data_IF_554328184557
#
_entry.id   IF_554328184557
#
_cell.length_a   1.000
_cell.length_b   1.000
_cell.length_c   1.000
_cell.angle_alpha   90.00
_cell.angle_beta   90.00
_cell.angle_gamma   90.00
#
_symmetry.space_group_name_H-M   'P 1'
#
loop_
_entity.id
_entity.type
_entity.pdbx_description
1 polymer ?
#
# COMPACT_ATOMS: atom_id res chain seq x y z
N UNK A 1 -3.97 14.95 -18.28
CA UNK A 1 -2.51 14.89 -18.40
C UNK A 1 -2.54 14.07 -18.92
N UNK A 2 -1.24 13.95 -20.03
CA UNK A 2 -0.62 13.09 -21.36
C UNK A 2 -0.26 11.90 -20.87
N UNK A 3 -0.86 10.48 -21.66
CA UNK A 3 -0.09 9.01 -20.90
C UNK A 3 1.08 9.34 -21.11
N UNK A 4 1.59 9.88 -22.81
CA UNK A 4 2.99 10.07 -22.83
C UNK A 4 4.09 10.27 -22.04
N UNK A 5 3.92 11.53 -21.27
CA UNK A 5 4.35 12.19 -20.77
C UNK A 5 4.54 11.02 -19.09
N UNK A 6 3.71 10.38 -18.86
CA UNK A 6 3.78 9.20 -17.41
C UNK A 6 4.59 8.45 -18.07
N UNK A 7 4.59 8.23 -19.36
CA UNK A 7 5.45 6.88 -19.48
C UNK A 7 6.89 7.46 -20.08
N UNK A 8 6.77 8.64 -19.78
CA UNK A 8 8.08 8.77 -20.00
C UNK A 8 9.11 8.71 -19.02
N UNK A 9 8.00 9.31 -17.68
CA UNK A 9 8.99 9.23 -16.21
C UNK A 9 8.68 7.77 -15.74
N UNK A 10 7.99 7.24 -16.08
CA UNK A 10 8.27 5.84 -15.75
C UNK A 10 9.90 5.14 -16.06
N UNK A 11 9.66 5.59 -17.53
CA UNK A 11 11.10 5.11 -18.33
C UNK A 11 11.82 5.50 -18.01
N UNK A 12 12.41 6.92 -17.30
CA UNK A 12 13.44 7.19 -17.06
C UNK A 12 13.84 6.95 -15.53
N UNK A 13 12.65 6.57 -14.71
CA UNK A 13 12.65 5.98 -13.27
C UNK A 13 13.21 4.57 -13.42
N UNK A 14 12.68 3.90 -14.64
CA UNK A 14 13.33 2.73 -14.62
C UNK A 14 14.67 2.46 -15.36
N UNK A 15 15.75 3.36 -15.34
CA UNK A 15 16.92 3.72 -15.40
C UNK A 15 17.66 3.29 -14.02
N UNK A 16 16.50 4.01 -13.43
CA UNK A 16 17.47 3.96 -11.68
C UNK A 16 16.83 2.42 -11.01
N UNK A 17 15.83 2.19 -11.42
CA UNK A 17 15.19 1.06 -10.56
C UNK A 17 14.15 0.26 -11.23
N UNK A 18 14.45 -0.88 -12.13
CA UNK A 18 13.46 -1.61 -13.00
C UNK A 18 11.55 -2.04 -12.52
N UNK A 19 11.95 -1.91 -10.89
CA UNK A 19 10.61 -2.05 -10.62
C UNK A 19 9.62 -0.72 -10.49
N UNK A 20 10.21 0.51 -10.90
CA UNK A 20 9.31 1.40 -11.38
C UNK A 20 8.22 1.11 -12.53
N UNK A 21 8.31 -0.08 -13.00
CA UNK A 21 7.36 -0.27 -13.76
C UNK A 21 5.74 -0.47 -12.85
N UNK A 22 5.80 -0.99 -11.72
CA UNK A 22 4.74 -1.13 -10.94
C UNK A 22 4.00 0.11 -10.95
N UNK A 23 4.75 1.43 -10.72
CA UNK A 23 3.66 2.85 -10.96
C UNK A 23 2.95 2.85 -12.23
N UNK A 24 2.80 2.13 -13.31
CA UNK A 24 2.10 2.26 -14.41
C UNK A 24 0.74 2.11 -14.37
N UNK A 25 0.23 1.30 -13.41
CA UNK A 25 -1.13 1.32 -13.66
C UNK A 25 -1.93 2.45 -12.40
N UNK A 26 -1.24 3.44 -11.68
CA UNK A 26 -1.61 4.61 -11.50
C UNK A 26 -1.93 5.67 -12.45
N UNK A 27 -1.81 5.60 -13.27
CA UNK A 27 -2.24 6.32 -14.46
C UNK A 27 -3.82 5.95 -14.83
N UNK A 28 -4.25 4.60 -14.89
CA UNK A 28 -5.47 4.00 -15.40
C UNK A 28 -6.54 4.09 -14.24
N UNK A 29 -5.65 3.65 -12.74
CA UNK A 29 -6.52 4.35 -11.63
C UNK A 29 -6.94 5.68 -11.26
N UNK A 30 -6.27 6.70 -12.00
CA UNK A 30 -7.11 8.08 -11.42
C UNK A 30 -8.24 8.16 -12.38
N UNK A 31 -8.43 7.67 -13.53
CA UNK A 31 -9.91 7.48 -14.07
C UNK A 31 -11.06 6.68 -13.33
N UNK A 32 -10.50 6.11 -12.60
CA UNK A 32 -12.20 5.36 -11.80
C UNK A 32 -12.05 6.47 -10.59
N UNK A 33 -13.47 6.34 -10.61
CA UNK A 33 -14.05 6.94 -9.66
C UNK A 33 -14.61 6.05 -8.16
N UNK A 34 -14.50 6.28 -7.02
CA UNK A 34 -14.60 6.40 -5.91
C UNK A 34 -15.96 6.66 -5.14
N UNK A 35 -16.52 7.17 -6.02
CA UNK A 35 -18.13 7.45 -5.65
C UNK A 35 -18.89 6.34 -5.43
N UNK A 36 -19.32 5.88 -4.42
CA UNK A 36 -20.54 4.89 -4.18
C UNK A 36 -19.72 3.59 -4.60
N UNK A 37 -18.19 3.18 -4.34
CA UNK A 37 -17.63 1.71 -4.31
C UNK A 37 -17.11 1.04 -3.27
N UNK A 38 -17.39 1.70 -2.42
CA UNK A 38 -16.70 1.43 -0.93
C UNK A 38 -17.23 -0.46 -0.68
N UNK A 39 -18.82 -0.77 -1.02
CA UNK A 39 -18.64 -2.52 -0.93
C UNK A 39 -18.29 -3.28 -1.75
N UNK A 40 -17.87 -2.35 -3.04
CA UNK A 40 -17.40 -2.67 -4.68
C UNK A 40 -16.09 -3.58 -3.56
N UNK A 41 -15.32 -2.28 -3.64
CA UNK A 41 -13.89 -2.47 -2.77
C UNK A 41 -13.44 -3.71 -2.00
N UNK A 42 -14.36 -3.75 -1.13
CA UNK A 42 -14.42 -4.50 0.01
C UNK A 42 -14.63 -5.94 -0.52
N UNK A 43 -15.51 -6.17 -1.34
CA UNK A 43 -16.02 -7.22 -2.10
C UNK A 43 -15.37 -8.21 -3.23
N UNK A 44 -14.19 -6.79 -3.90
CA UNK A 44 -13.18 -7.24 -4.43
C UNK A 44 -12.28 -8.33 -3.79
N UNK A 45 -12.15 -7.22 -2.21
CA UNK A 45 -11.01 -7.55 -1.44
C UNK A 45 -11.27 -9.22 -0.62
N UNK A 46 -12.46 -9.29 -0.32
CA UNK A 46 -12.71 -10.47 -0.04
C UNK A 46 -12.70 -11.66 -1.09
N UNK A 47 -13.00 -11.33 -2.55
CA UNK A 47 -12.73 -12.37 -3.19
C UNK A 47 -11.18 -12.62 -3.90
N UNK A 48 -10.31 -11.65 -3.63
CA UNK A 48 -8.92 -11.77 -3.87
C UNK A 48 -8.43 -12.63 -2.41
N UNK A 49 -9.06 -12.51 -1.47
CA UNK A 49 -8.73 -13.19 -0.21
C UNK A 49 -9.08 -15.01 -0.57
N UNK A 50 -10.53 -15.15 -0.88
CA UNK A 50 -10.40 -16.53 -1.35
C UNK A 50 -9.93 -17.28 -2.46
N UNK A 51 -9.40 -16.24 -3.59
CA UNK A 51 -8.52 -16.56 -4.77
C UNK A 51 -7.34 -16.43 -4.74
N UNK A 52 -6.42 -15.87 -3.79
CA UNK A 52 -5.10 -15.41 -3.50
C UNK A 52 -4.32 -16.62 -4.42
N UNK A 53 -4.78 -17.95 -3.81
CA UNK A 53 -3.84 -19.13 -4.24
C UNK A 53 -3.72 -19.14 -5.95
N UNK A 54 -4.92 -19.17 -6.14
CA UNK A 54 -5.62 -19.44 -7.41
C UNK A 54 -4.71 -18.46 -8.62
N UNK A 55 -4.61 -16.86 -8.46
CA UNK A 55 -4.22 -15.74 -8.80
C UNK A 55 -2.78 -15.52 -9.21
N UNK A 56 -1.78 -16.43 -8.11
CA UNK A 56 -0.89 -16.97 -7.59
C UNK A 56 0.08 -18.26 -8.73
N UNK A 57 -0.92 -18.79 -8.82
CA UNK A 57 -0.56 -19.72 -9.88
C UNK A 57 -1.08 -19.16 -11.28
N UNK A 58 -1.69 -18.86 -11.76
CA UNK A 58 -1.92 -17.75 -12.69
C UNK A 58 -0.44 -17.08 -12.92
N UNK A 59 -0.15 -16.30 -12.13
CA UNK A 59 1.39 -15.82 -12.40
C UNK A 59 2.29 -16.56 -12.70
N UNK A 60 2.61 -17.55 -11.86
CA UNK A 60 3.76 -18.13 -12.17
C UNK A 60 3.32 -18.93 -13.47
N UNK A 61 2.36 -19.20 -13.93
CA UNK A 61 1.97 -19.97 -15.07
C UNK A 61 2.43 -18.77 -16.18
N UNK A 62 2.03 -18.18 -16.38
CA UNK A 62 2.67 -16.64 -16.91
C UNK A 62 4.68 -15.84 -16.74
N UNK A 63 4.58 -16.38 -15.67
CA UNK A 63 6.00 -16.02 -15.37
C UNK A 63 6.66 -16.89 -14.79
N UNK A 64 7.55 -18.08 -15.51
CA UNK A 64 7.81 -19.39 -15.09
C UNK A 64 9.10 -18.82 -14.25
N UNK A 65 9.97 -17.49 -14.78
CA UNK A 65 11.01 -17.93 -13.52
C UNK A 65 10.66 -17.50 -12.23
N UNK A 66 9.43 -17.51 -11.32
CA UNK A 66 9.04 -17.20 -10.22
C UNK A 66 8.40 -18.50 -9.35
N UNK A 67 8.71 -19.65 -10.00
CA UNK A 67 8.38 -20.88 -9.88
C UNK A 67 9.28 -20.75 -8.73
N UNK A 68 10.39 -20.55 -8.54
CA UNK A 68 10.96 -21.40 -7.02
C UNK A 68 11.14 -20.39 -6.18
N UNK A 69 9.36 -19.38 -5.74
CA UNK A 69 9.39 -18.63 -5.00
C UNK A 69 8.01 -19.37 -4.22
N UNK A 70 7.39 -20.75 -5.01
CA UNK A 70 6.60 -22.07 -4.59
C UNK A 70 6.60 -23.00 -4.08
N UNK A 71 6.92 -23.23 -2.71
CA UNK A 71 7.50 -24.45 -2.36
C UNK A 71 8.79 -24.55 -1.74
N UNK A 72 9.34 -23.15 -2.09
CA UNK A 72 11.08 -23.09 -1.80
C UNK A 72 10.65 -22.32 -0.08
N UNK A 73 12.39 -21.95 -0.33
CA UNK A 73 12.29 -21.20 1.22
C UNK A 73 11.85 -19.90 1.60
N UNK A 74 11.20 -19.56 0.59
CA UNK A 74 10.30 -17.59 0.15
C UNK A 74 8.77 -18.51 0.21
N UNK A 75 8.19 -19.52 0.62
CA UNK A 75 7.48 -19.69 0.19
C UNK A 75 6.85 -19.97 1.75
N UNK A 76 7.03 -18.73 2.58
CA UNK A 76 6.70 -18.90 3.90
C UNK A 76 5.43 -17.79 3.84
N UNK A 77 4.43 -17.90 4.54
CA UNK A 77 3.15 -16.87 4.55
C UNK A 77 3.69 -15.66 4.97
N UNK A 78 4.06 -14.89 3.74
CA UNK A 78 4.44 -13.89 4.02
C UNK A 78 4.34 -12.47 4.09
N UNK A 79 2.35 -12.26 4.47
CA UNK A 79 1.63 -11.32 4.66
C UNK A 79 1.59 -10.84 6.02
N UNK A 80 1.68 -9.59 6.55
CA UNK A 80 1.79 -9.58 7.48
C UNK A 80 0.08 -8.96 7.94
N UNK A 81 -0.88 -9.72 8.46
CA UNK A 81 -1.94 -9.28 9.10
C UNK A 81 -2.08 -7.81 9.80
N UNK A 82 -1.01 -7.45 10.68
CA UNK A 82 -1.43 -6.22 11.31
C UNK A 82 -1.64 -5.21 10.18
N UNK A 83 -0.62 -5.32 8.70
CA UNK A 83 -0.10 -4.53 7.61
C UNK A 83 -1.59 -4.35 7.35
N UNK A 84 -2.65 -5.71 6.43
CA UNK A 84 -3.57 -5.82 6.36
C UNK A 84 -4.58 -4.88 6.68
N UNK A 85 -4.87 -5.35 8.52
CA UNK A 85 -5.76 -4.54 8.86
C UNK A 85 -5.11 -2.81 9.09
N UNK A 86 -4.56 -2.90 9.44
CA UNK A 86 -4.11 -1.03 9.27
C UNK A 86 -4.20 -0.35 7.43
N UNK A 87 -4.37 -1.00 6.72
CA UNK A 87 -4.75 -0.78 5.35
C UNK A 87 -5.94 -0.61 5.44
N UNK A 88 -6.52 -1.65 5.64
CA UNK A 88 -8.11 -1.50 5.83
C UNK A 88 -9.11 -0.43 7.00
N UNK A 89 -8.40 0.03 7.99
CA UNK A 89 -9.01 0.86 8.71
C UNK A 89 -8.93 2.23 8.37
N UNK A 90 -7.44 1.87 7.70
CA UNK A 90 -7.19 3.53 6.97
C UNK A 90 -7.86 3.96 5.52
N UNK A 91 -8.24 2.74 4.78
CA UNK A 91 -9.20 2.93 3.52
C UNK A 91 -10.70 3.15 4.09
N UNK A 92 -11.43 2.54 5.10
CA UNK A 92 -12.65 2.69 6.08
C UNK A 92 -12.86 4.54 6.29
N UNK A 93 -11.64 4.85 6.60
CA UNK A 93 -11.86 6.06 7.77
C UNK A 93 -11.73 7.48 6.64
N UNK A 94 -10.70 7.03 5.45
CA UNK A 94 -10.02 7.83 4.78
C UNK A 94 -11.09 8.43 3.42
N UNK A 95 -12.33 6.74 3.33
CA UNK A 95 -13.08 6.73 2.05
C UNK A 95 -14.19 7.61 2.77
N UNK A 96 -14.50 7.50 4.28
CA UNK A 96 -16.06 8.02 5.00
C UNK A 96 -15.78 9.63 4.70
N UNK A 97 -14.00 10.03 5.00
CA UNK A 97 -13.98 11.55 5.35
C UNK A 97 -14.06 11.93 3.76
N UNK A 98 -13.45 11.34 3.18
CA UNK A 98 -13.39 12.21 1.58
C UNK A 98 -14.93 11.92 0.96
N UNK A 99 -15.76 11.10 1.42
CA UNK A 99 -17.28 11.39 0.86
C UNK A 99 -18.15 12.57 1.76
N UNK A 100 -17.48 12.78 2.88
CA UNK A 100 -18.06 14.10 3.81
C UNK A 100 -17.24 15.39 2.81
N UNK A 101 -16.00 15.31 2.70
CA UNK A 101 -15.43 16.13 2.13
C UNK A 101 -14.39 16.26 1.30
N UNK A 102 -14.62 16.14 -0.05
CA UNK A 102 -13.90 15.55 -1.21
C UNK A 102 -12.73 16.48 -0.98
N UNK A 103 -12.61 17.83 -1.20
CA UNK A 103 -11.69 19.07 -1.23
C UNK A 103 -10.47 18.94 -0.16
N UNK A 104 -10.67 17.92 0.39
CA UNK A 104 -9.41 17.75 1.97
C UNK A 104 -8.48 16.36 1.11
N UNK A 105 -8.90 15.67 0.86
CA UNK A 105 -9.02 14.36 0.05
C UNK A 105 -7.96 14.23 -0.95
N UNK A 106 -6.48 13.52 -1.11
CA UNK A 106 -6.19 12.81 -2.62
C UNK A 106 -6.87 11.94 -3.12
N UNK A 107 -8.22 11.81 -4.01
CA UNK A 107 -8.53 10.93 -4.48
C UNK A 107 -7.64 9.66 -5.00
N UNK A 108 -6.49 9.96 -5.56
CA UNK A 108 -5.72 9.08 -5.72
C UNK A 108 -5.06 8.53 -4.76
N UNK A 109 -4.24 9.25 -3.51
CA UNK A 109 -3.89 8.61 -2.43
C UNK A 109 -4.96 7.91 -2.09
N UNK A 110 -6.42 7.58 -1.59
CA UNK A 110 -7.11 6.33 -0.96
C UNK A 110 -6.90 5.05 -2.19
N UNK A 111 -7.17 5.90 -3.94
CA UNK A 111 -7.18 4.61 -4.86
C UNK A 111 -5.56 3.55 -4.71
N UNK A 112 -4.93 4.54 -4.11
CA UNK A 112 -3.27 3.58 -3.97
C UNK A 112 -3.50 2.89 -2.41
N UNK A 113 -4.17 3.38 -1.84
CA UNK A 113 -4.42 2.50 -0.40
C UNK A 113 -4.91 1.40 -0.96
N UNK A 114 -6.15 1.37 -1.94
CA UNK A 114 -6.86 0.47 -2.32
C UNK A 114 -5.87 -0.83 -2.92
N UNK A 115 -4.90 -0.51 -3.80
CA UNK A 115 -4.13 -1.21 -4.17
C UNK A 115 -3.09 -2.04 -3.78
N UNK A 116 -2.70 -0.78 -2.43
CA UNK A 116 -1.90 -1.85 -1.28
C UNK A 116 -2.46 -2.50 -0.57
N UNK A 117 -4.15 -2.43 -0.16
CA UNK A 117 -4.52 -3.40 0.20
C UNK A 117 -4.87 -4.46 -0.44
N UNK A 118 -5.57 -5.01 -1.57
CA UNK A 118 -5.37 -5.81 -2.49
C UNK A 118 -4.03 -6.86 -3.24
N UNK A 119 -2.93 -6.14 -3.03
CA UNK A 119 -1.73 -6.80 -2.85
C UNK A 119 -1.34 -7.05 -1.97
N UNK A 120 -1.56 -6.61 -0.58
CA UNK A 120 -1.37 -7.05 0.85
C UNK A 120 -2.49 -8.82 1.17
N UNK A 121 -3.34 -8.76 0.20
CA UNK A 121 -3.88 -10.07 0.49
C UNK A 121 -3.43 -11.19 -0.46
N UNK A 122 -2.97 -10.91 -1.58
CA UNK A 122 -2.03 -11.14 -2.36
C UNK A 122 -0.78 -11.83 -1.78
N UNK A 123 0.10 -10.85 -1.01
CA UNK A 123 1.14 -11.12 -0.39
C UNK A 123 1.43 -12.43 0.38
N UNK A 124 -0.26 -13.06 1.26
CA UNK A 124 -0.36 -14.11 2.09
C UNK A 124 -0.02 -15.41 1.00
N UNK A 125 -0.11 -15.40 -0.40
CA UNK A 125 -0.04 -16.59 -1.14
C UNK A 125 1.21 -16.93 -1.53
N UNK A 126 2.01 -15.12 -1.84
CA UNK A 126 3.35 -15.19 -2.45
C UNK A 126 3.83 -13.76 -2.00
N UNK A 127 4.96 -14.06 -1.08
CA UNK A 127 6.29 -12.76 -0.68
C UNK A 127 6.24 -12.32 -1.33
N UNK A 128 6.91 -12.43 -2.71
CA UNK A 128 6.68 -11.15 -3.99
C UNK A 128 6.07 -10.52 -3.82
N UNK A 129 4.72 -9.92 -3.66
CA UNK A 129 3.72 -9.12 -3.81
C UNK A 129 3.92 -8.27 -2.79
N UNK A 130 4.10 -8.99 -1.06
CA UNK A 130 4.86 -8.23 -0.29
C UNK A 130 5.99 -6.99 -0.60
N UNK A 131 6.59 -7.06 -1.26
CA UNK A 131 7.07 -6.45 -1.61
C UNK A 131 7.20 -5.09 -2.76
N UNK A 132 6.22 -5.45 -3.25
CA UNK A 132 4.98 -4.33 -4.08
C UNK A 132 4.07 -3.17 -3.12
N UNK A 133 3.78 -3.93 -2.28
CA UNK A 133 2.64 -3.42 -1.17
C UNK A 133 3.64 -2.04 -0.70
N UNK A 134 4.88 -1.54 -0.60
CA UNK A 134 5.49 -0.21 -0.12
C UNK A 134 5.36 0.40 -0.88
N UNK A 135 5.29 0.69 -2.37
CA UNK A 135 4.98 1.59 -3.41
C UNK A 135 3.47 2.17 -3.65
N UNK A 136 2.70 1.49 -2.57
CA UNK A 136 1.43 2.47 -2.65
C UNK A 136 1.11 2.50 -1.35
N UNK A 137 1.45 1.69 -0.32
CA UNK A 137 1.13 2.02 1.00
C UNK A 137 1.79 3.30 1.14
N UNK A 138 2.64 3.82 0.36
CA UNK A 138 3.71 4.89 0.45
C UNK A 138 2.83 6.16 1.17
N UNK A 139 1.90 6.32 0.26
CA UNK A 139 0.29 7.04 0.14
C UNK A 139 -0.44 7.21 1.67
N UNK A 140 0.10 6.51 2.43
CA UNK A 140 -0.60 6.41 3.69
C UNK A 140 -0.03 7.94 4.46
N UNK A 141 1.54 8.39 3.90
CA UNK A 141 2.02 9.25 4.66
C UNK A 141 1.17 11.15 4.00
N UNK A 142 0.66 10.80 3.32
CA UNK A 142 -0.40 12.14 2.89
C UNK A 142 -1.73 11.74 3.43
N UNK A 143 -2.37 10.70 3.57
CA UNK A 143 -3.92 9.83 4.01
C UNK A 143 -3.90 10.30 5.55
N UNK A 144 -2.71 9.96 6.28
CA UNK A 144 -3.03 9.76 7.91
C UNK A 144 -2.99 11.22 8.65
N UNK A 145 -2.24 12.48 7.66
CA UNK A 145 -2.36 13.81 8.33
C UNK A 145 -3.58 14.29 7.69
N UNK A 146 -4.00 13.79 6.54
CA UNK A 146 -5.11 14.54 6.02
C UNK A 146 -6.68 13.87 7.35
N UNK A 147 -6.61 13.02 7.62
CA UNK A 147 -7.17 12.14 8.92
C UNK A 147 -7.36 12.93 9.72
N UNK A 148 -6.15 12.79 10.09
CA UNK A 148 -6.21 13.50 11.97
C UNK A 148 -6.32 14.83 12.02
N UNK A 149 -6.50 15.20 11.08
CA UNK A 149 -6.70 17.11 10.92
C UNK A 149 -8.67 16.84 10.76
N UNK A 150 -8.59 15.88 9.90
CA UNK A 150 -10.56 15.66 9.42
C UNK A 150 -11.41 15.57 11.14
N UNK A 151 -10.80 14.84 11.51
CA UNK A 151 -10.88 13.92 12.95
C UNK A 151 -10.96 14.92 14.11
N UNK A 152 -10.15 15.63 14.18
CA UNK A 152 -9.27 16.72 15.84
C UNK A 152 -9.03 17.91 14.84
N UNK A 153 -10.22 18.66 14.44
CA UNK A 153 -10.47 19.77 13.53
C UNK A 153 -10.58 21.38 14.90
N UNK A 154 -10.96 20.92 15.83
CA UNK A 154 -11.00 21.87 16.85
C UNK A 154 -9.46 22.00 17.81
N UNK A 155 -8.73 21.10 17.56
CA UNK A 155 -7.41 21.43 18.12
C UNK A 155 -6.07 20.96 17.23
N UNK A 156 -5.94 21.73 16.77
CA UNK A 156 -4.47 21.73 15.70
C UNK A 156 -3.25 21.35 16.18
N UNK A 157 -3.58 21.94 17.53
CA UNK A 157 -1.99 21.26 18.41
C UNK A 157 -2.17 19.38 18.83
N UNK A 158 -3.00 19.59 19.27
CA UNK A 158 -3.49 17.73 19.48
C UNK A 158 -3.26 16.84 18.17
N UNK A 159 -3.81 17.56 17.09
CA UNK A 159 -3.38 16.71 16.13
C UNK A 159 -2.04 16.47 15.41
N UNK A 160 -1.37 17.68 15.83
CA UNK A 160 0.30 17.44 15.34
C UNK A 160 0.74 16.27 16.46
N UNK A 161 0.67 16.84 17.65
CA UNK A 161 1.34 15.96 18.88
C UNK A 161 1.22 14.41 18.54
N UNK A 162 -0.41 14.14 17.94
CA UNK A 162 -0.72 12.67 17.67
C UNK A 162 0.17 11.81 16.42
N UNK A 163 -0.04 13.43 15.48
CA UNK A 163 0.79 12.75 14.70
C UNK A 163 2.84 12.60 14.90
N UNK A 164 3.10 13.17 15.35
CA UNK A 164 4.50 13.29 15.81
C UNK A 164 4.65 11.44 16.72
N UNK A 165 3.78 11.33 17.66
CA UNK A 165 3.83 10.34 18.69
C UNK A 165 3.32 9.33 17.64
N UNK A 166 2.19 8.81 16.76
CA UNK A 166 2.06 8.34 15.77
C UNK A 166 3.23 7.20 15.22
N UNK A 167 4.45 8.17 14.26
CA UNK A 167 5.52 8.58 13.70
C UNK A 167 6.82 7.66 14.05
N UNK A 168 6.54 7.99 15.18
CA UNK A 168 7.63 7.55 16.33
C UNK A 168 7.20 5.72 16.49
N UNK A 169 6.16 6.19 17.27
CA UNK A 169 5.68 4.59 17.38
C UNK A 169 6.26 3.80 16.33
N UNK A 170 5.17 4.00 15.14
CA UNK A 170 5.71 2.94 13.87
C UNK A 170 6.85 3.13 13.44
N UNK A 171 7.93 4.23 13.40
CA UNK A 171 9.32 3.82 13.80
C UNK A 171 9.87 3.05 13.89
N UNK A 172 9.65 3.27 16.05
CA UNK A 172 10.60 2.47 16.57
C UNK A 172 9.49 0.33 16.57
N UNK A 173 8.30 0.66 16.06
CA UNK A 173 7.87 -1.08 15.87
C UNK A 173 8.84 -1.52 14.21
N UNK A 174 8.77 -0.54 13.71
CA UNK A 174 9.66 -1.05 12.15
C UNK A 174 11.25 -1.39 12.40
N UNK A 175 11.78 -0.05 13.68
CA UNK A 175 13.28 -0.33 13.38
C UNK A 175 13.41 -1.82 14.90
N UNK A 176 12.47 -2.40 15.74
CA UNK A 176 12.42 -3.73 16.46
C UNK A 176 12.24 -4.81 16.03
N UNK A 177 11.77 -4.80 14.60
CA UNK A 177 11.13 -5.96 14.06
C UNK A 177 12.47 -6.25 12.63
N UNK A 178 13.27 -5.32 12.34
CA UNK A 178 14.23 -5.51 11.45
C UNK A 178 15.44 -5.59 11.64
N UNK A 179 15.62 -7.09 11.86
CA UNK A 179 17.11 -7.14 13.09
C UNK A 179 18.47 -6.51 12.32
N UNK A 180 18.40 -6.12 11.13
CA UNK A 180 19.86 -5.19 10.71
C UNK A 180 19.63 -3.77 10.96
N UNK A 181 18.64 -3.02 11.64
CA UNK A 181 18.65 -1.68 12.04
C UNK A 181 18.68 -1.46 13.93
N UNK A 182 18.90 -2.76 14.36
CA UNK A 182 19.21 -2.33 16.03
C UNK A 182 19.54 -3.20 16.70
N UNK A 183 20.80 -3.34 17.17
CA UNK A 183 21.95 -2.47 17.38
C UNK A 183 22.29 -1.90 15.97
N UNK A 184 22.36 -0.72 15.48
CA UNK A 184 23.49 -0.50 14.72
C UNK A 184 25.04 -0.22 15.43
N UNK A 185 25.93 -1.42 14.85
CA UNK A 185 26.90 -1.66 15.07
C UNK A 185 28.03 -1.26 14.54
N UNK A 186 28.42 -0.45 14.44
CA UNK A 186 29.52 0.09 13.56
C UNK A 186 30.81 -1.10 13.84
N UNK A 187 31.20 -1.07 12.59
CA UNK A 187 32.15 -2.36 12.42
C UNK A 187 33.38 -1.06 12.22
N UNK A 188 33.99 -0.90 13.35
CA UNK A 188 35.34 -0.28 13.72
C UNK A 188 36.53 -0.54 13.35
#
# INVERSE_FOLDING_TARGET
RKLYYYIIFILLAMTFHTTAIIMLPMYWLNKINLENKFYQILFVEATLFIFARKIVNVFIFLAPKYTGYVGGMYDTHGGSYTMLFILNILFVLSYRCYMIDKTKFDEMSIKALVVAMYLQVVSYSMQIFGRIVPYYSIYMILVIPCLIRTIFKKNVLVSRILLIVLFLFIFYILTQGNANLNPYEFIV
#
